data_IF_747119504575
#
_entry.id   IF_747119504575
#
_cell.length_a   1.000
_cell.length_b   1.000
_cell.length_c   1.000
_cell.angle_alpha   90.00
_cell.angle_beta   90.00
_cell.angle_gamma   90.00
#
_symmetry.space_group_name_H-M   'P 1'
#
loop_
_entity.id
_entity.type
_entity.pdbx_description
1 polymer ?
#
# COMPACT_ATOMS: atom_id res chain seq x y z
N UNK A 1 -11.85 5.71 -4.39
CA UNK A 1 -10.62 5.89 -4.75
C UNK A 1 -9.67 4.75 -4.35
N UNK A 2 -9.35 3.71 -5.08
CA UNK A 2 -8.22 2.70 -4.77
C UNK A 2 -6.86 3.08 -4.60
N UNK A 3 -5.94 2.51 -3.72
CA UNK A 3 -4.75 3.41 -3.45
C UNK A 3 -3.65 1.81 -4.15
N UNK A 4 -3.30 2.32 -5.27
CA UNK A 4 -2.01 1.41 -5.52
C UNK A 4 -1.17 1.37 -5.10
N UNK A 5 -0.42 0.62 -5.10
CA UNK A 5 1.00 0.23 -4.07
C UNK A 5 2.00 -0.61 -5.51
N UNK A 6 2.44 -0.12 -6.21
CA UNK A 6 3.90 -0.52 -7.23
C UNK A 6 2.88 -0.73 -8.36
N UNK A 7 3.66 -0.89 -9.73
CA UNK A 7 3.17 -0.82 -10.79
C UNK A 7 4.62 -1.47 -11.62
N UNK A 8 4.41 -2.43 -12.26
CA UNK A 8 4.93 -3.10 -13.05
C UNK A 8 5.09 -1.81 -14.60
N UNK A 9 6.60 -1.40 -14.84
CA UNK A 9 6.71 -0.64 -15.95
C UNK A 9 5.35 0.96 -15.76
N UNK A 10 6.68 1.63 -14.97
CA UNK A 10 6.18 3.36 -14.60
C UNK A 10 5.38 4.49 -14.87
N UNK A 11 4.24 4.04 -14.60
CA UNK A 11 3.15 5.23 -13.85
C UNK A 11 3.20 5.16 -12.18
N UNK A 12 4.61 5.32 -11.79
CA UNK A 12 5.05 5.36 -10.20
C UNK A 12 4.07 7.20 -10.14
N UNK A 13 2.90 7.73 -10.61
CA UNK A 13 2.73 9.17 -10.01
C UNK A 13 2.83 9.17 -9.12
N UNK A 14 2.93 8.39 -8.06
CA UNK A 14 2.89 8.83 -6.99
C UNK A 14 3.50 8.90 -5.67
N UNK A 15 4.98 7.79 -6.16
CA UNK A 15 6.38 7.48 -5.48
C UNK A 15 7.54 8.09 -5.63
N UNK A 16 7.73 7.90 -6.63
CA UNK A 16 9.47 8.84 -6.91
C UNK A 16 9.72 9.74 -7.13
N UNK A 17 9.06 10.37 -7.23
CA UNK A 17 9.67 11.99 -7.74
C UNK A 17 9.66 13.12 -6.95
N UNK A 18 8.23 12.67 -5.85
CA UNK A 18 7.58 13.79 -4.87
C UNK A 18 8.01 14.68 -4.01
N UNK A 19 8.58 15.63 -3.63
CA UNK A 19 9.00 16.43 -2.52
C UNK A 19 9.26 15.90 -1.14
N UNK A 20 9.56 15.97 -0.53
CA UNK A 20 9.75 15.33 1.04
C UNK A 20 8.47 16.00 1.74
N UNK A 21 8.50 16.92 1.54
CA UNK A 21 6.96 17.75 1.76
C UNK A 21 5.70 16.93 1.59
N UNK A 22 5.75 16.55 0.26
CA UNK A 22 4.21 15.81 -0.38
C UNK A 22 4.13 14.24 0.40
N UNK A 23 5.80 13.40 0.65
CA UNK A 23 5.93 12.23 1.21
C UNK A 23 4.76 12.14 2.41
N UNK A 24 5.43 13.11 3.21
CA UNK A 24 4.73 13.05 4.63
C UNK A 24 3.00 13.22 4.46
N UNK A 25 2.61 14.43 3.40
CA UNK A 25 0.92 14.54 3.10
C UNK A 25 0.51 13.71 2.90
N UNK A 26 0.92 12.94 1.92
CA UNK A 26 1.03 11.58 1.44
C UNK A 26 0.95 10.27 2.21
N UNK A 27 1.83 10.15 3.38
CA UNK A 27 1.77 9.37 4.36
C UNK A 27 0.54 9.42 5.63
N UNK A 28 0.21 10.51 5.63
CA UNK A 28 -0.97 11.43 6.51
C UNK A 28 -1.73 10.69 5.88
N UNK A 29 -2.61 11.40 4.91
CA UNK A 29 -3.80 10.82 4.28
C UNK A 29 -3.73 9.21 3.70
N UNK A 30 -2.73 8.31 3.46
CA UNK A 30 -2.89 7.35 3.67
C UNK A 30 -2.86 6.52 4.51
N UNK A 31 -2.18 6.63 5.89
CA UNK A 31 -2.32 6.56 7.04
C UNK A 31 -4.25 6.65 7.55
N UNK A 32 -4.51 7.62 7.32
CA UNK A 32 -5.83 7.88 7.70
C UNK A 32 -7.20 7.22 7.10
N UNK A 33 -6.41 6.49 5.56
CA UNK A 33 -7.63 5.83 5.21
C UNK A 33 -7.29 4.35 5.69
N UNK A 34 -6.11 3.66 6.33
CA UNK A 34 -5.92 2.36 6.21
C UNK A 34 -5.90 1.70 7.89
N UNK A 35 -5.34 2.91 8.65
CA UNK A 35 -5.13 2.76 10.11
C UNK A 35 -6.15 2.04 10.93
N UNK A 36 -7.51 2.33 10.42
CA UNK A 36 -8.55 1.28 11.17
C UNK A 36 -8.83 -0.15 10.83
N UNK A 37 -8.11 -0.22 9.92
CA UNK A 37 -7.57 -1.83 9.64
C UNK A 37 -7.15 -2.90 10.20
N UNK A 38 -6.44 -1.99 10.82
CA UNK A 38 -5.41 -2.57 11.65
C UNK A 38 -6.09 -2.14 13.41
N UNK A 39 -5.51 -3.36 14.20
CA UNK A 39 -5.75 -3.78 15.36
C UNK A 39 -4.47 -2.92 16.18
N UNK A 40 -5.12 -2.37 17.34
CA UNK A 40 -3.83 -1.39 18.33
C UNK A 40 -2.59 -2.04 18.23
N UNK A 41 -2.27 -3.06 18.67
CA UNK A 41 -1.45 -4.16 18.72
C UNK A 41 -0.41 -3.89 17.27
N UNK A 42 -1.06 -4.02 15.56
CA UNK A 42 -0.57 -4.04 14.48
C UNK A 42 -0.61 -2.64 14.10
N UNK A 43 -0.96 -1.66 14.54
CA UNK A 43 -0.96 -0.35 13.59
C UNK A 43 0.42 0.35 13.93
N UNK A 44 1.48 -0.29 15.26
CA UNK A 44 2.70 0.67 15.53
C UNK A 44 3.73 -0.13 14.43
N UNK A 45 3.29 -1.87 13.95
CA UNK A 45 3.78 -2.14 12.77
C UNK A 45 3.76 -1.73 11.73
N UNK A 46 2.25 -2.24 11.11
CA UNK A 46 1.87 -1.39 10.33
C UNK A 46 2.53 0.29 9.63
N UNK A 47 2.81 1.02 10.69
CA UNK A 47 3.24 2.48 10.53
C UNK A 47 4.83 2.25 9.91
N UNK A 48 5.66 1.60 10.80
CA UNK A 48 7.10 1.49 10.15
C UNK A 48 7.25 0.47 8.87
N UNK A 49 6.15 -0.17 8.66
CA UNK A 49 6.10 -0.70 6.83
C UNK A 49 5.85 0.45 6.35
N UNK A 50 4.73 1.15 6.53
CA UNK A 50 4.73 2.75 5.72
C UNK A 50 5.90 3.34 5.06
N UNK A 51 6.34 3.79 6.20
CA UNK A 51 7.71 4.61 6.84
C UNK A 51 8.96 4.15 5.71
N UNK A 52 9.19 2.49 6.05
CA UNK A 52 9.93 2.48 5.01
C UNK A 52 9.92 2.41 3.52
N UNK A 53 8.11 1.95 3.17
CA UNK A 53 8.08 2.40 1.83
C UNK A 53 8.47 3.64 1.31
N UNK A 54 7.75 4.92 1.86
CA UNK A 54 8.13 6.19 2.00
C UNK A 54 8.70 6.93 1.94
N UNK A 55 9.73 6.57 3.11
CA UNK A 55 10.60 7.60 3.32
C UNK A 55 12.28 6.93 3.53
N UNK A 56 12.36 5.81 3.34
CA UNK A 56 13.84 4.67 2.68
C UNK A 56 14.76 5.67 2.09
N UNK A 57 16.12 5.76 2.20
CA UNK A 57 16.90 6.69 1.50
C UNK A 57 17.35 5.70 0.03
N UNK A 58 16.88 4.96 0.03
CA UNK A 58 16.66 4.11 -1.19
C UNK A 58 15.17 3.19 -1.01
N UNK A 59 14.86 3.53 -2.56
CA UNK A 59 13.39 3.28 -2.75
C UNK A 59 13.84 1.80 -2.96
N UNK A 60 12.59 0.75 -1.93
CA UNK A 60 12.41 -0.72 -1.80
C UNK A 60 12.42 -1.12 -2.96
N UNK A 61 12.69 -2.34 -3.17
CA UNK A 61 12.73 -3.42 -4.51
C UNK A 61 11.51 -3.86 -4.71
N UNK A 62 11.32 -3.99 -5.78
CA UNK A 62 9.80 -5.06 -6.20
C UNK A 62 9.27 -5.88 -4.84
N UNK A 63 10.24 -6.58 -4.81
CA UNK A 63 10.32 -8.19 -4.35
C UNK A 63 9.95 -7.42 -2.29
N UNK A 64 10.59 -6.50 -1.91
CA UNK A 64 10.38 -5.79 -0.91
C UNK A 64 8.69 -4.73 -0.39
N UNK A 65 8.66 -4.42 -1.67
CA UNK A 65 7.29 -3.73 -1.70
C UNK A 65 5.92 -4.94 -1.27
N UNK A 66 6.24 -5.80 -2.07
CA UNK A 66 5.28 -6.69 -2.16
C UNK A 66 5.53 -7.85 -0.56
N UNK A 67 6.38 -7.87 -0.63
CA UNK A 67 6.38 -8.35 1.15
C UNK A 67 5.47 -7.36 2.40
N UNK A 68 6.09 -6.23 2.29
CA UNK A 68 5.25 -4.95 2.67
C UNK A 68 4.02 -4.65 2.68
N UNK A 69 3.38 -5.19 1.31
CA UNK A 69 1.94 -5.23 1.20
C UNK A 69 1.41 -6.13 2.20
N UNK A 70 1.71 -7.36 1.81
CA UNK A 70 1.86 -8.66 2.30
C UNK A 70 1.42 -8.63 3.80
N UNK A 71 2.63 -7.87 4.46
CA UNK A 71 2.83 -7.70 6.02
C UNK A 71 1.79 -6.79 6.65
N UNK A 72 1.17 -5.89 5.43
CA UNK A 72 0.41 -5.13 5.82
C UNK A 72 -1.36 -6.09 6.05
N UNK A 73 -0.79 -6.56 4.98
CA UNK A 73 -2.44 -7.58 4.95
C UNK A 73 -2.70 -8.10 5.72
N UNK A 74 -1.59 -9.06 6.65
CA UNK A 74 -1.41 -9.99 7.85
C UNK A 74 -2.31 -9.15 9.20
N UNK A 75 -1.56 -7.91 9.14
CA UNK A 75 -1.71 -7.34 10.25
C UNK A 75 -3.06 -6.77 10.04
N UNK A 76 -3.41 -6.82 9.48
CA UNK A 76 -5.08 -6.30 9.01
C UNK A 76 -6.13 -7.42 9.81
N UNK A 77 -7.39 -6.57 10.52
CA UNK A 77 -8.28 -7.55 10.85
C UNK A 77 -8.87 -8.23 9.73
N UNK A 78 -9.60 -9.46 10.22
CA UNK A 78 -9.78 -10.51 9.02
C UNK A 78 -10.92 -9.70 8.59
N UNK A 79 -11.52 -9.12 9.02
CA UNK A 79 -12.87 -8.81 8.03
C UNK A 79 -12.37 -7.38 6.98
N UNK A 80 -10.79 -7.25 6.79
CA UNK A 80 -10.36 -5.97 5.97
C UNK A 80 -9.30 -6.61 5.42
N UNK A 81 -9.00 -7.76 5.47
CA UNK A 81 -7.64 -8.98 4.66
C UNK A 81 -8.03 -8.92 3.44
N UNK A 82 -9.66 -9.19 2.96
CA UNK A 82 -9.99 -8.93 1.37
C UNK A 82 -9.84 -7.46 0.79
N UNK A 83 -9.99 -6.79 1.69
CA UNK A 83 -9.47 -4.89 0.55
C UNK A 83 -8.24 -5.18 0.57
N UNK A 84 -7.06 -5.89 0.94
CA UNK A 84 -5.97 -5.91 0.50
C UNK A 84 -5.81 -6.83 -0.85
N UNK A 85 -5.70 -6.31 -2.22
CA UNK A 85 -6.00 -6.97 -2.97
C UNK A 85 -4.94 -7.07 -4.41
N UNK A 86 -4.47 -7.94 -4.83
CA UNK A 86 -3.39 -8.07 -6.00
C UNK A 86 -4.44 -8.58 -7.13
N UNK A 87 -3.65 -7.86 -8.11
CA UNK A 87 -4.01 -7.74 -9.38
C UNK A 87 -3.28 -8.00 -10.90
N UNK A 88 -3.43 -8.88 -11.39
CA UNK A 88 -2.77 -9.30 -12.01
C UNK A 88 -2.93 -9.30 -13.67
N UNK A 89 -3.11 -7.71 -14.30
CA UNK A 89 -3.96 -7.76 -15.53
C UNK A 89 -3.44 -8.37 -16.58
N UNK A 90 -2.48 -9.35 -16.95
CA UNK A 90 -2.13 -9.42 -18.28
C UNK A 90 -1.36 -11.36 -17.97
N UNK A 91 -1.57 -11.67 -16.54
CA UNK A 91 -1.43 -13.33 -16.11
C UNK A 91 0.06 -13.38 -16.45
N UNK A 92 0.62 -12.47 -16.52
CA UNK A 92 1.84 -12.77 -16.56
C UNK A 92 2.83 -11.86 -15.84
N UNK A 93 4.02 -12.40 -14.95
CA UNK A 93 4.86 -12.04 -13.75
C UNK A 93 5.48 -10.37 -13.99
N UNK A 94 5.03 -9.89 -15.15
CA UNK A 94 5.54 -8.63 -15.64
C UNK A 94 5.05 -7.12 -15.24
N UNK A 95 3.06 -7.55 -14.64
CA UNK A 95 2.78 -6.52 -14.19
C UNK A 95 1.55 -6.85 -12.63
N UNK A 96 1.81 -6.61 -11.29
CA UNK A 96 1.44 -7.12 -10.46
C UNK A 96 1.34 -5.79 -9.90
N UNK A 97 -0.21 -5.86 -9.85
CA UNK A 97 -0.36 -4.56 -9.14
C UNK A 97 -0.85 -4.86 -7.87
N UNK A 98 -0.61 -4.08 -6.46
CA UNK A 98 -1.00 -4.04 -5.45
C UNK A 98 -1.84 -3.20 -5.41
N UNK A 99 -3.19 -3.36 -4.61
CA UNK A 99 -4.15 -2.63 -3.83
C UNK A 99 -4.94 -2.75 -2.86
N UNK A 100 -5.03 -1.71 -2.06
CA UNK A 100 -5.67 -1.53 -1.29
C UNK A 100 -6.84 -0.37 -0.88
N UNK A 101 -8.20 -1.31 -0.64
CA UNK A 101 -9.62 -0.60 -1.14
C UNK A 101 -10.10 -0.10 0.24
N UNK A 102 -10.01 0.86 -0.31
CA UNK A 102 -10.78 2.03 0.70
C UNK A 102 -12.23 1.28 1.75
N UNK A 103 -12.49 1.86 2.83
CA UNK A 103 -13.39 1.74 3.77
C UNK A 103 -14.85 2.10 2.97
N UNK A 104 -14.77 2.92 1.97
CA UNK A 104 -15.93 3.22 1.36
C UNK A 104 -16.43 2.89 -0.35
N UNK A 105 -15.67 2.30 -0.35
CA UNK A 105 -15.82 1.40 -1.56
C UNK A 105 -15.67 -0.18 -1.38
N UNK A 106 -17.15 0.00 -1.28
CA UNK A 106 -18.19 -1.62 -1.46
C UNK A 106 -18.79 -1.58 -2.29
N UNK A 107 -18.14 -2.13 -3.56
CA UNK A 107 -18.92 -2.84 -4.82
C UNK A 107 -18.75 -1.32 -5.76
N UNK A 108 -17.92 -1.07 -6.69
CA UNK A 108 -18.61 -0.80 -8.00
C UNK A 108 -18.12 -1.58 -8.95
N UNK A 109 -18.76 -2.58 -9.13
CA UNK A 109 -19.22 -3.71 -10.21
C UNK A 109 -17.45 -4.18 -11.44
#
# INVERSE_FOLDING_TARGET
MPITIGNGFLKSEILTNSPRNTKEAWWKVLWEKIKDFFFSTGKAKADRCLHEMLFAERAPTRERLTEIFFELKELACASQRDRFQVHNPHENDATIILRIMDQNEENEL
#
